data_IF_421524813630
#
_entry.id   IF_421524813630
#
_cell.length_a   1.000
_cell.length_b   1.000
_cell.length_c   1.000
_cell.angle_alpha   90.00
_cell.angle_beta   90.00
_cell.angle_gamma   90.00
#
_symmetry.space_group_name_H-M   'P 1'
#
loop_
_entity.id
_entity.type
_entity.pdbx_description
1 polymer ?
#
# COMPACT_ATOMS: atom_id res chain seq x y z
N UNK A 1 -19.89 21.02 9.62
CA UNK A 1 -18.77 20.52 8.55
C UNK A 1 -18.10 19.18 8.62
N UNK A 2 -16.92 18.81 9.52
CA UNK A 2 -16.63 17.27 8.84
C UNK A 2 -17.68 16.20 8.70
N UNK A 3 -18.54 16.32 10.13
CA UNK A 3 -19.57 14.86 10.15
C UNK A 3 -20.89 15.24 9.06
N UNK A 4 -20.91 16.02 8.39
CA UNK A 4 -21.90 15.80 6.88
C UNK A 4 -21.39 15.56 5.97
N UNK A 5 -20.24 15.94 5.46
CA UNK A 5 -19.50 15.12 4.47
C UNK A 5 -18.82 14.00 4.37
N UNK A 6 -18.95 13.08 5.36
CA UNK A 6 -18.46 11.87 5.51
C UNK A 6 -16.82 11.56 4.75
N UNK A 7 -16.33 12.48 5.47
CA UNK A 7 -14.42 12.85 5.07
C UNK A 7 -13.97 11.80 6.05
N UNK A 8 -13.27 10.90 5.23
CA UNK A 8 -12.14 9.78 6.28
C UNK A 8 -11.01 10.56 5.56
N UNK A 9 -9.93 9.70 6.10
CA UNK A 9 -8.86 9.08 5.76
C UNK A 9 -8.78 7.62 5.64
N UNK A 10 -8.18 7.34 4.23
CA UNK A 10 -8.35 5.86 4.01
C UNK A 10 -7.96 4.99 4.49
N UNK A 11 -6.58 5.45 4.37
CA UNK A 11 -4.87 5.38 5.10
C UNK A 11 -4.38 5.81 5.33
N UNK A 12 -3.49 5.61 7.02
CA UNK A 12 -2.26 6.07 7.05
C UNK A 12 -1.13 5.02 6.70
N UNK A 13 -0.26 5.63 5.65
CA UNK A 13 0.95 4.70 5.77
C UNK A 13 2.49 4.36 6.21
N UNK A 14 2.84 4.06 7.21
CA UNK A 14 4.29 3.99 7.37
C UNK A 14 4.53 3.20 6.50
N UNK A 15 5.40 3.75 5.74
CA UNK A 15 6.65 3.12 5.05
C UNK A 15 8.30 2.95 5.42
N UNK A 16 8.80 1.14 5.66
CA UNK A 16 9.87 1.08 6.48
C UNK A 16 10.67 0.20 4.86
N UNK A 17 12.30 1.21 4.93
CA UNK A 17 13.00 0.52 4.18
C UNK A 17 13.27 -0.92 4.82
N UNK A 18 13.55 -2.35 4.11
CA UNK A 18 14.00 -3.18 4.59
C UNK A 18 15.51 -3.48 4.15
N UNK A 19 16.11 -2.51 2.98
CA UNK A 19 17.15 -2.76 2.34
C UNK A 19 18.48 -3.55 3.67
N UNK A 20 18.70 -2.42 4.29
CA UNK A 20 19.59 -2.87 5.39
C UNK A 20 19.48 -3.92 6.55
N UNK A 21 18.20 -5.17 6.15
CA UNK A 21 17.42 -6.01 6.46
C UNK A 21 17.96 -7.69 5.93
N UNK A 22 18.94 -6.85 4.44
CA UNK A 22 19.05 -7.89 3.63
C UNK A 22 20.27 -8.59 4.37
N UNK A 23 20.07 -10.07 4.18
CA UNK A 23 21.24 -11.22 4.40
C UNK A 23 21.30 -12.28 4.11
N UNK A 24 22.57 -13.19 3.79
CA UNK A 24 22.44 -14.20 2.71
C UNK A 24 21.88 -15.29 3.79
N UNK A 25 21.46 -14.96 4.89
CA UNK A 25 21.02 -16.79 5.56
C UNK A 25 19.35 -16.13 5.67
N UNK A 26 18.76 -16.76 5.86
CA UNK A 26 17.29 -16.33 6.78
C UNK A 26 16.76 -16.51 7.50
N UNK A 27 17.39 -16.92 9.08
CA UNK A 27 17.01 -16.51 10.24
C UNK A 27 17.63 -15.06 10.57
N UNK A 28 18.95 -14.80 9.72
CA UNK A 28 19.68 -13.40 10.61
C UNK A 28 18.36 -12.30 9.66
N UNK A 29 18.10 -12.58 8.17
CA UNK A 29 16.90 -11.55 7.31
C UNK A 29 15.90 -11.43 8.51
N UNK A 30 14.85 -12.53 9.10
CA UNK A 30 13.75 -12.73 9.35
C UNK A 30 13.94 -11.76 11.38
N UNK A 31 15.05 -12.14 11.79
CA UNK A 31 15.45 -11.36 13.06
C UNK A 31 15.66 -9.50 12.69
N UNK A 32 15.94 -9.34 11.89
CA UNK A 32 16.64 -7.65 10.99
C UNK A 32 15.02 -7.24 10.82
N UNK A 33 14.53 -8.25 9.93
CA UNK A 33 12.97 -7.36 9.89
C UNK A 33 12.08 -7.69 11.04
N UNK A 34 11.56 -8.51 11.62
CA UNK A 34 10.96 -8.41 12.94
C UNK A 34 11.47 -7.16 13.96
N UNK A 35 12.56 -7.12 13.96
CA UNK A 35 13.27 -6.36 14.67
C UNK A 35 12.70 -4.56 14.34
N UNK A 36 13.13 -4.48 13.12
CA UNK A 36 12.97 -3.34 12.56
C UNK A 36 11.51 -2.86 12.46
N UNK A 37 10.88 -3.60 11.73
CA UNK A 37 9.00 -3.04 11.93
C UNK A 37 8.61 -2.87 13.05
N UNK A 38 8.99 -3.64 14.09
CA UNK A 38 8.04 -4.11 15.65
C UNK A 38 8.77 -2.60 15.99
N UNK A 39 10.19 -2.28 16.28
CA UNK A 39 10.53 -0.82 16.23
C UNK A 39 9.81 0.14 16.17
N UNK A 40 9.59 0.75 15.15
CA UNK A 40 9.34 1.49 14.60
C UNK A 40 7.82 1.59 14.12
N UNK A 41 6.91 0.72 13.89
CA UNK A 41 5.31 0.19 14.06
C UNK A 41 5.07 0.20 15.03
N UNK A 42 5.35 -0.04 16.04
CA UNK A 42 4.33 -0.70 17.68
C UNK A 42 3.36 0.77 18.06
N UNK A 43 3.85 1.88 17.85
CA UNK A 43 2.93 3.11 18.50
C UNK A 43 1.62 3.90 17.20
N UNK A 44 1.96 2.64 16.00
CA UNK A 44 1.84 3.35 14.52
C UNK A 44 -0.26 3.42 14.56
N UNK A 45 -0.44 2.32 15.67
CA UNK A 45 -2.18 1.87 15.41
C UNK A 45 -2.88 3.08 16.28
N UNK A 46 -2.17 3.05 17.49
CA UNK A 46 -2.38 3.95 18.85
C UNK A 46 -2.60 5.35 18.26
N UNK A 47 -1.24 5.66 17.46
CA UNK A 47 -0.91 6.82 17.51
C UNK A 47 -1.97 7.56 16.57
N UNK A 48 -2.22 6.59 15.43
CA UNK A 48 -3.34 7.04 14.43
C UNK A 48 -4.72 7.00 15.02
N UNK A 49 -5.29 5.88 15.58
CA UNK A 49 -6.50 6.03 16.69
C UNK A 49 -6.69 7.85 17.27
N UNK A 50 -5.46 8.09 18.27
CA UNK A 50 -5.74 9.34 19.19
C UNK A 50 -5.69 10.30 18.04
N UNK A 51 -5.35 10.45 16.62
CA UNK A 51 -5.31 11.47 15.90
C UNK A 51 -6.68 11.54 15.05
N UNK A 52 -7.29 10.71 15.27
CA UNK A 52 -8.46 10.43 14.44
C UNK A 52 -9.52 10.74 15.41
N UNK A 53 -9.56 10.83 16.40
CA UNK A 53 -10.19 10.84 17.35
C UNK A 53 -10.31 12.40 17.60
N UNK A 54 -9.07 13.14 17.80
CA UNK A 54 -9.23 14.31 18.04
C UNK A 54 -9.30 15.43 17.30
N UNK A 55 -9.20 14.60 15.82
CA UNK A 55 -9.84 15.50 14.64
C UNK A 55 -11.24 14.81 13.97
N UNK A 56 -12.25 14.01 14.89
CA UNK A 56 -12.88 13.33 14.28
C UNK A 56 -13.28 12.70 13.11
N UNK A 57 -11.79 12.38 12.94
CA UNK A 57 -11.71 12.03 10.99
C UNK A 57 -11.48 10.45 11.45
N UNK A 58 -12.04 9.29 11.41
CA UNK A 58 -11.84 8.10 11.72
C UNK A 58 -10.56 8.05 10.28
N UNK A 59 -8.98 7.44 10.97
CA UNK A 59 -8.17 6.85 10.54
C UNK A 59 -8.69 5.50 9.50
N UNK A 60 -9.56 5.30 8.06
CA UNK A 60 -10.05 3.80 8.11
C UNK A 60 -8.69 2.20 8.07
N UNK A 61 -7.41 2.77 7.05
CA UNK A 61 -7.05 1.48 7.44
C UNK A 61 -5.35 2.35 7.44
N UNK A 62 -4.55 1.09 9.01
CA UNK A 62 -3.19 1.25 9.39
C UNK A 62 -2.49 0.41 8.67
N UNK A 63 -1.94 0.65 7.48
CA UNK A 63 -0.58 0.16 6.91
C UNK A 63 0.83 0.13 7.06
N UNK A 64 1.63 -0.76 7.00
CA UNK A 64 3.15 -0.57 6.57
C UNK A 64 3.35 -0.92 4.85
N UNK A 65 4.05 0.17 4.29
CA UNK A 65 4.61 -0.80 3.00
C UNK A 65 5.86 -0.79 3.25
N UNK A 66 6.71 -1.72 2.68
CA UNK A 66 8.10 -2.43 2.70
C UNK A 66 8.79 -1.87 1.10
N UNK A 67 10.09 -1.81 1.37
CA UNK A 67 10.68 -2.12 0.11
C UNK A 67 10.45 -3.41 -1.04
N UNK A 68 10.44 -3.45 -2.39
CA UNK A 68 10.09 -4.57 -3.11
C UNK A 68 11.35 -5.60 -2.11
N UNK A 69 10.44 -6.70 -1.96
CA UNK A 69 10.76 -8.24 -1.56
C UNK A 69 11.60 -8.77 -2.12
N UNK A 70 11.33 -8.94 -3.33
CA UNK A 70 12.42 -9.31 -4.23
C UNK A 70 13.65 -8.92 -4.41
N UNK A 71 13.67 -7.93 -4.48
CA UNK A 71 15.53 -7.16 -4.67
C UNK A 71 15.87 -7.58 -2.69
N UNK A 72 15.76 -7.34 -1.99
CA UNK A 72 15.82 -7.32 -0.39
C UNK A 72 16.16 -8.69 0.00
N UNK A 73 15.47 -9.78 -0.60
CA UNK A 73 15.41 -11.51 -0.83
C UNK A 73 15.88 -11.64 -2.14
N UNK A 74 16.64 -10.74 -2.88
CA UNK A 74 17.01 -12.05 -4.15
C UNK A 74 18.23 -12.79 -4.40
N UNK A 75 18.58 -13.24 -3.21
CA UNK A 75 19.07 -15.00 -3.22
C UNK A 75 18.49 -15.87 -2.67
N UNK A 76 17.11 -15.46 -2.30
CA UNK A 76 16.31 -16.38 -1.50
C UNK A 76 15.85 -17.59 -2.78
N UNK A 77 15.37 -18.39 -2.27
CA UNK A 77 14.78 -19.61 -3.01
C UNK A 77 13.30 -19.10 -2.82
N UNK A 78 12.48 -20.19 -4.12
CA UNK A 78 10.57 -19.83 -3.63
C UNK A 78 10.46 -19.96 -1.88
N UNK A 79 10.38 -21.40 -1.59
CA UNK A 79 9.66 -21.40 -0.65
C UNK A 79 10.47 -21.01 1.00
N UNK A 80 11.65 -19.94 0.91
CA UNK A 80 12.41 -19.21 1.54
C UNK A 80 11.52 -17.83 1.31
N UNK A 81 10.87 -17.62 0.09
CA UNK A 81 9.99 -16.44 -0.20
C UNK A 81 8.29 -16.40 0.80
N UNK A 82 8.51 -17.73 0.58
CA UNK A 82 6.96 -17.89 0.77
C UNK A 82 6.85 -17.51 2.92
N UNK A 83 8.01 -18.28 3.40
CA UNK A 83 8.20 -17.83 4.79
C UNK A 83 8.75 -16.22 4.91
N UNK A 84 9.10 -15.49 4.11
CA UNK A 84 9.70 -14.35 4.09
C UNK A 84 7.92 -13.40 3.99
N UNK A 85 7.13 -13.84 3.71
CA UNK A 85 5.47 -13.78 3.18
C UNK A 85 5.01 -13.79 4.89
N UNK A 86 5.33 -14.88 5.50
CA UNK A 86 4.52 -15.37 6.69
C UNK A 86 5.46 -14.38 7.89
N UNK A 87 6.44 -14.43 7.95
CA UNK A 87 7.36 -13.14 8.95
C UNK A 87 6.89 -11.76 8.71
N UNK A 88 6.89 -10.97 7.66
CA UNK A 88 5.89 -10.26 7.14
C UNK A 88 4.15 -10.14 7.97
N UNK A 89 3.75 -11.12 7.74
CA UNK A 89 2.61 -11.78 8.05
C UNK A 89 2.15 -11.24 9.37
N UNK A 90 3.21 -12.04 10.31
CA UNK A 90 3.22 -12.16 11.81
C UNK A 90 3.78 -10.64 12.37
N UNK A 91 4.81 -10.16 11.54
CA UNK A 91 4.78 -8.56 11.76
C UNK A 91 3.65 -7.75 12.06
N UNK A 92 2.73 -7.46 11.10
CA UNK A 92 1.68 -6.62 10.95
C UNK A 92 0.50 -7.46 12.02
N UNK A 93 0.63 -8.89 12.06
CA UNK A 93 -0.38 -9.26 13.82
C UNK A 93 0.14 -9.06 14.68
N UNK A 94 1.65 -8.47 15.21
CA UNK A 94 2.32 -8.19 16.31
C UNK A 94 1.89 -6.75 16.09
N UNK A 95 1.88 -5.86 15.15
CA UNK A 95 2.02 -4.43 15.86
C UNK A 95 -0.11 -3.71 15.15
N UNK A 96 -0.49 -4.80 15.04
CA UNK A 96 -2.09 -4.22 14.86
C UNK A 96 -2.59 -3.83 13.51
N UNK A 97 -1.47 -3.53 12.43
CA UNK A 97 -1.80 -3.24 11.19
C UNK A 97 -2.69 -3.99 10.32
N UNK A 98 -3.58 -3.23 9.28
CA UNK A 98 -4.87 -4.05 8.51
C UNK A 98 -3.90 -4.77 7.62
N UNK A 99 -2.67 -4.66 6.82
CA UNK A 99 -2.18 -4.35 6.03
C UNK A 99 -0.52 -4.23 6.02
N UNK A 100 0.06 -4.89 5.75
CA UNK A 100 1.71 -4.79 4.62
C UNK A 100 2.16 -5.14 3.51
N UNK A 101 2.26 -3.54 2.21
CA UNK A 101 2.61 -4.01 1.18
C UNK A 101 3.98 -4.11 0.92
N UNK A 102 4.29 -4.53 -0.16
CA UNK A 102 5.50 -4.24 -0.76
C UNK A 102 6.12 -5.96 -1.10
N UNK A 103 5.28 -6.82 -0.74
CA UNK A 103 6.08 -8.16 -1.14
C UNK A 103 5.72 -8.34 -2.61
N UNK A 104 6.22 -8.13 -3.30
CA UNK A 104 6.24 -7.69 -4.79
C UNK A 104 7.94 -7.76 -5.63
N UNK A 105 7.60 -7.17 -6.58
CA UNK A 105 8.92 -7.29 -7.56
C UNK A 105 8.65 -6.81 -9.00
N UNK A 106 9.80 -5.75 -9.04
CA UNK A 106 9.38 -5.05 -10.30
C UNK A 106 10.36 -5.57 -11.64
N UNK A 107 9.54 -6.38 -12.23
CA UNK A 107 10.05 -6.79 -13.78
C UNK A 107 9.68 -5.87 -15.00
N UNK A 108 9.48 -4.74 -15.03
CA UNK A 108 9.57 -3.63 -16.38
C UNK A 108 10.67 -4.19 -17.36
N UNK A 109 12.09 -4.58 -16.71
CA UNK A 109 13.08 -4.70 -17.45
C UNK A 109 13.95 -5.35 -17.80
N UNK A 110 12.63 -6.92 -17.36
CA UNK A 110 13.06 -7.98 -17.33
C UNK A 110 12.90 -8.76 -15.79
N UNK A 111 13.21 -10.15 -15.86
CA UNK A 111 12.99 -10.94 -14.42
C UNK A 111 14.24 -11.74 -13.95
N UNK A 112 14.96 -10.91 -12.58
CA UNK A 112 15.90 -12.11 -12.06
C UNK A 112 15.33 -13.31 -11.33
N UNK A 113 16.12 -14.41 -11.23
CA UNK A 113 15.91 -15.59 -10.52
C UNK A 113 15.34 -15.27 -9.29
N UNK A 114 15.57 -14.36 -8.78
CA UNK A 114 14.66 -13.80 -7.06
C UNK A 114 13.48 -13.56 -7.32
N UNK A 115 13.13 -12.64 -8.52
CA UNK A 115 11.71 -11.90 -8.81
C UNK A 115 11.07 -13.09 -9.05
N UNK A 116 11.76 -14.33 -10.20
CA UNK A 116 10.93 -15.22 -10.68
C UNK A 116 10.24 -15.87 -9.17
N UNK A 117 11.73 -16.36 -8.58
CA UNK A 117 10.99 -16.90 -7.14
C UNK A 117 9.78 -16.57 -6.25
N UNK A 118 10.02 -15.02 -6.20
CA UNK A 118 8.99 -14.47 -5.31
C UNK A 118 7.37 -14.27 -6.22
N UNK A 119 7.22 -14.46 -7.33
CA UNK A 119 6.43 -14.82 -8.33
C UNK A 119 5.58 -16.06 -8.50
N UNK A 120 6.86 -16.66 -8.17
CA UNK A 120 6.35 -18.68 -8.15
C UNK A 120 5.45 -18.82 -6.77
N UNK A 121 6.18 -17.65 -5.98
CA UNK A 121 5.65 -18.16 -4.37
C UNK A 121 4.38 -17.27 -3.92
N UNK A 122 3.65 -17.06 -4.87
CA UNK A 122 2.40 -15.89 -4.34
C UNK A 122 1.35 -16.70 -4.19
N UNK A 123 0.81 -17.83 -5.19
CA UNK A 123 -0.01 -18.81 -4.64
C UNK A 123 0.07 -19.44 -3.71
N UNK A 124 0.50 -19.75 -2.93
CA UNK A 124 1.06 -20.00 -1.84
C UNK A 124 1.16 -19.62 -0.67
N UNK A 125 1.97 -18.03 -0.66
CA UNK A 125 2.18 -16.98 -0.23
C UNK A 125 0.79 -16.09 0.88
N UNK A 126 -0.31 -15.90 -0.79
CA UNK A 126 -0.92 -15.34 -0.32
C UNK A 126 -2.06 -16.26 0.34
N UNK A 127 -2.38 -17.40 0.05
CA UNK A 127 -2.94 -18.45 0.67
C UNK A 127 -2.86 -18.52 2.36
N UNK A 128 -1.42 -18.50 2.19
CA UNK A 128 -0.98 -19.00 3.90
C UNK A 128 -0.58 -17.97 4.76
N UNK A 129 -0.97 -16.32 4.62
CA UNK A 129 -0.92 -14.91 5.16
C UNK A 129 -2.28 -14.48 5.16
N UNK A 130 -3.03 -13.59 5.69
CA UNK A 130 -3.91 -13.04 6.12
C UNK A 130 -4.04 -11.08 5.74
N UNK A 131 -2.32 -10.98 6.40
CA UNK A 131 -2.74 -9.21 5.76
C UNK A 131 -1.63 -8.45 5.14
N UNK A 132 -1.02 -9.69 4.47
CA UNK A 132 -0.29 -9.66 3.34
C UNK A 132 -0.67 -9.09 1.99
N UNK A 133 -0.38 -7.77 1.31
CA UNK A 133 -0.56 -7.56 -0.19
C UNK A 133 0.69 -7.41 -0.99
N UNK A 134 0.48 -8.30 -2.41
CA UNK A 134 1.66 -8.21 -3.00
C UNK A 134 1.26 -7.49 -4.68
N UNK A 135 2.29 -7.17 -5.23
CA UNK A 135 2.76 -6.53 -6.29
C UNK A 135 3.42 -6.41 -7.22
N UNK A 136 3.50 -6.62 -8.29
CA UNK A 136 3.77 -6.87 -9.62
C UNK A 136 3.87 -5.68 -10.34
N UNK A 137 5.14 -5.40 -10.60
CA UNK A 137 4.99 -3.65 -11.82
C UNK A 137 5.94 -4.84 -13.07
N UNK A 138 4.74 -4.71 -13.83
CA UNK A 138 5.27 -4.97 -15.40
C UNK A 138 5.18 -4.28 -16.33
N UNK A 139 5.58 -3.01 -15.75
CA UNK A 139 5.91 -1.88 -17.21
C UNK A 139 6.27 -0.68 -16.50
N UNK A 140 6.94 0.17 -17.52
CA UNK A 140 7.16 1.97 -17.42
C UNK A 140 7.36 2.45 -18.32
N UNK A 141 7.12 3.79 -18.41
CA UNK A 141 7.14 4.62 -19.32
C UNK A 141 9.35 4.80 -19.89
N UNK A 142 10.16 3.76 -19.42
CA UNK A 142 11.38 4.12 -19.20
C UNK A 142 11.33 2.60 -20.42
N UNK A 143 11.05 1.45 -19.59
CA UNK A 143 11.01 0.20 -19.93
C UNK A 143 9.99 -0.38 -21.23
N UNK A 144 9.02 0.27 -21.04
CA UNK A 144 7.90 -0.01 -21.43
C UNK A 144 7.02 -0.91 -21.21
N UNK A 145 6.99 -2.26 -21.53
CA UNK A 145 5.76 -3.47 -20.96
C UNK A 145 6.26 -4.66 -21.43
N UNK A 146 6.62 -5.43 -20.20
CA UNK A 146 7.05 -6.84 -19.84
C UNK A 146 6.35 -7.59 -20.04
N UNK A 147 6.17 -8.60 -21.69
CA UNK A 147 4.92 -8.93 -22.19
C UNK A 147 5.39 -10.38 -21.64
N UNK A 148 6.23 -10.98 -21.24
CA UNK A 148 6.68 -12.59 -20.76
C UNK A 148 5.87 -12.56 -18.84
N UNK A 149 6.25 -11.28 -18.60
CA UNK A 149 5.75 -10.94 -17.43
C UNK A 149 4.13 -11.15 -16.97
N UNK A 150 3.76 -10.12 -18.15
CA UNK A 150 2.32 -9.96 -18.65
C UNK A 150 1.53 -11.61 -18.60
N UNK A 151 2.43 -12.24 -19.41
CA UNK A 151 1.72 -13.46 -19.43
C UNK A 151 1.93 -14.60 -18.30
N UNK A 152 3.21 -14.39 -17.48
CA UNK A 152 3.61 -15.50 -16.28
C UNK A 152 2.40 -14.92 -15.36
N UNK A 153 1.89 -12.86 -14.99
CA UNK A 153 1.17 -13.06 -14.21
C UNK A 153 -0.28 -13.21 -14.20
N UNK A 154 -0.50 -13.34 -15.20
CA UNK A 154 -1.82 -14.46 -15.58
C UNK A 154 -2.32 -15.64 -15.47
N UNK A 155 -1.28 -16.47 -15.70
CA UNK A 155 -0.77 -17.61 -15.00
C UNK A 155 -0.92 -17.45 -13.75
N UNK A 156 -0.18 -17.33 -12.79
CA UNK A 156 -0.13 -16.99 -11.16
C UNK A 156 -1.42 -16.53 -10.65
N UNK A 157 -1.76 -15.58 -11.62
CA UNK A 157 -3.56 -15.41 -10.94
C UNK A 157 -4.59 -16.20 -10.70
N UNK A 158 -4.44 -16.97 -11.97
CA UNK A 158 -5.02 -18.20 -11.66
C UNK A 158 -4.67 -19.28 -10.44
N UNK A 159 -3.62 -19.37 -10.69
CA UNK A 159 -3.06 -19.97 -9.40
C UNK A 159 -3.48 -19.48 -8.02
N UNK A 160 -3.47 -18.28 -7.78
CA UNK A 160 -3.39 -17.40 -6.67
C UNK A 160 -4.92 -17.69 -6.46
N UNK A 161 -6.25 -17.86 -7.89
CA UNK A 161 -7.27 -18.09 -7.52
C UNK A 161 -7.78 -19.73 -7.21
N UNK A 162 -7.10 -20.29 -7.60
CA UNK A 162 -7.34 -22.13 -7.27
C UNK A 162 -6.64 -22.33 -6.01
N UNK A 163 -5.67 -21.75 -5.87
CA UNK A 163 -5.16 -22.13 -4.18
C UNK A 163 -5.93 -20.89 -3.03
N UNK A 164 -6.76 -20.76 -3.28
CA UNK A 164 -7.70 -19.74 -2.70
C UNK A 164 -9.06 -20.09 -2.68
N UNK A 165 -9.75 -20.76 -3.88
CA UNK A 165 -11.01 -20.84 -3.75
C UNK A 165 -11.61 -21.35 -2.69
N UNK A 166 -11.35 -22.12 -1.13
CA UNK A 166 -12.37 -22.54 -0.07
C UNK A 166 -12.87 -21.24 0.39
N UNK A 167 -12.01 -19.62 0.26
CA UNK A 167 -12.10 -18.45 0.84
C UNK A 167 -12.40 -17.57 -0.07
N UNK A 168 -13.25 -17.84 -1.37
CA UNK A 168 -13.81 -17.15 -2.23
C UNK A 168 -12.53 -16.13 -3.26
N UNK A 169 -11.74 -16.94 -3.62
CA UNK A 169 -10.58 -16.46 -4.33
C UNK A 169 -10.18 -15.26 -3.67
N UNK A 170 -9.97 -15.08 -2.26
CA UNK A 170 -9.80 -13.88 -1.69
C UNK A 170 -8.35 -13.42 -1.83
N UNK A 171 -7.38 -14.30 -2.37
CA UNK A 171 -6.05 -14.11 -2.49
C UNK A 171 -5.51 -13.27 -3.85
N UNK A 172 -6.62 -13.06 -4.97
CA UNK A 172 -6.53 -12.24 -5.88
C UNK A 172 -7.11 -11.15 -5.39
N UNK A 173 -7.56 -10.56 -4.34
CA UNK A 173 -7.94 -9.45 -3.67
C UNK A 173 -6.70 -8.92 -3.11
N UNK A 174 -6.02 -9.53 -3.06
CA UNK A 174 -4.29 -9.32 -2.00
C UNK A 174 -3.09 -8.97 -3.51
N UNK A 175 -3.61 -9.05 -4.24
CA UNK A 175 -2.71 -9.00 -5.32
C UNK A 175 -3.02 -8.09 -6.67
N UNK A 176 -2.00 -7.26 -6.69
CA UNK A 176 -2.13 -6.05 -7.88
C UNK A 176 -0.98 -6.18 -9.09
N UNK A 177 -1.71 -5.79 -10.50
CA UNK A 177 -0.55 -6.25 -11.17
C UNK A 177 -0.35 -4.70 -11.73
N UNK A 178 0.66 -4.06 -11.50
CA UNK A 178 1.14 -2.71 -11.94
C UNK A 178 1.57 -2.49 -13.47
N UNK A 179 1.44 -1.39 -13.92
CA UNK A 179 2.18 -0.86 -14.75
C UNK A 179 2.53 0.83 -14.53
N UNK A 180 3.63 1.16 -14.69
CA UNK A 180 3.96 2.69 -14.53
C UNK A 180 3.59 3.09 -13.16
N UNK A 181 3.44 2.24 -11.94
CA UNK A 181 3.70 2.70 -10.77
C UNK A 181 4.97 3.69 -10.24
N UNK A 182 3.97 4.74 -9.61
CA UNK A 182 4.87 5.71 -8.60
C UNK A 182 5.56 4.92 -7.26
N UNK A 183 6.91 5.36 -7.21
CA UNK A 183 7.52 4.93 -6.21
C UNK A 183 7.16 5.26 -4.66
N UNK A 184 5.92 6.02 -4.29
CA UNK A 184 5.14 6.34 -2.85
C UNK A 184 4.22 6.19 -3.10
N UNK A 185 3.67 5.35 -3.27
CA UNK A 185 1.89 5.25 -3.75
C UNK A 185 1.12 4.82 -2.42
N UNK A 186 1.20 5.36 -1.03
CA UNK A 186 0.74 5.33 0.23
C UNK A 186 -0.80 4.44 -0.06
N UNK A 187 -1.40 4.69 -1.36
CA UNK A 187 -3.01 4.68 -0.84
C UNK A 187 -3.44 3.25 -1.37
N UNK A 188 -2.22 2.51 -2.40
CA UNK A 188 -2.55 1.27 -2.78
C UNK A 188 -2.30 0.05 -2.06
N UNK A 189 -3.05 -0.75 -1.82
CA UNK A 189 -2.49 -1.91 -0.59
C UNK A 189 -1.72 -2.77 -2.20
N UNK A 190 -0.52 -3.19 -1.05
CA UNK A 190 0.32 -3.94 -1.76
C UNK A 190 1.67 -3.27 -2.47
N UNK A 191 1.48 -1.56 -2.74
CA UNK A 191 2.55 -0.42 -3.17
C UNK A 191 3.66 -0.55 -1.98
N UNK A 192 4.60 -0.34 -2.36
CA UNK A 192 5.89 -0.40 -2.29
C UNK A 192 6.63 0.73 -1.37
N UNK A 193 7.94 0.58 -1.22
CA UNK A 193 8.14 1.87 -0.54
C UNK A 193 9.83 1.79 -1.87
N UNK A 194 9.77 2.79 -2.41
CA UNK A 194 10.58 2.71 -3.01
C UNK A 194 12.26 3.30 -2.63
N UNK A 195 12.98 3.25 -3.18
CA UNK A 195 15.06 3.28 -2.85
C UNK A 195 15.14 4.63 -2.47
N UNK A 196 14.15 5.62 -3.18
CA UNK A 196 14.75 7.03 -3.22
C UNK A 196 13.94 7.74 -1.94
N UNK A 197 12.89 6.98 -1.25
CA UNK A 197 12.45 7.06 0.06
C UNK A 197 13.30 7.41 1.41
N UNK A 198 12.51 7.90 2.41
CA UNK A 198 12.91 7.77 3.82
C UNK A 198 13.23 6.58 4.15
N UNK A 199 13.94 5.93 5.25
CA UNK A 199 14.50 4.76 5.79
C UNK A 199 12.90 4.70 6.84
N UNK A 200 12.34 5.81 7.33
CA UNK A 200 11.11 5.30 7.69
C UNK A 200 10.44 6.51 7.40
N UNK A 201 9.18 6.86 7.09
CA UNK A 201 8.26 7.57 6.22
C UNK A 201 6.45 7.69 6.72
N UNK A 202 5.54 8.59 7.09
CA UNK A 202 4.66 8.92 7.50
C UNK A 202 4.06 8.81 5.75
N UNK A 203 2.85 8.55 5.26
CA UNK A 203 2.25 8.77 3.92
C UNK A 203 0.63 8.76 4.27
N UNK A 204 -0.34 9.47 3.76
CA UNK A 204 -1.31 9.07 3.89
C UNK A 204 -2.01 8.89 2.44
N UNK A 205 -3.45 8.10 2.49
CA UNK A 205 -3.83 8.18 1.46
C UNK A 205 -5.75 8.68 2.11
N UNK A 206 -6.05 9.57 0.71
CA UNK A 206 -7.53 10.26 1.28
C UNK A 206 -8.28 9.53 -0.01
N UNK A 207 -9.81 9.46 0.39
CA UNK A 207 -10.59 9.26 -0.40
C UNK A 207 -11.76 10.28 -0.52
N UNK A 208 -11.61 10.53 -2.19
CA UNK A 208 -12.16 11.49 -2.69
C UNK A 208 -13.35 11.39 -3.73
N UNK A 209 -14.27 10.58 -4.13
CA UNK A 209 -15.44 10.12 -5.12
C UNK A 209 -16.46 10.26 -4.02
N UNK A 210 -16.68 9.80 -2.93
CA UNK A 210 -17.82 10.14 -2.25
C UNK A 210 -18.01 11.78 -2.10
N UNK A 211 -16.75 12.08 -1.45
CA UNK A 211 -17.10 13.51 -0.88
C UNK A 211 -17.19 14.56 -2.51
N UNK A 212 -16.57 14.30 -3.25
CA UNK A 212 -17.04 14.93 -4.49
C UNK A 212 -18.31 14.77 -5.08
N UNK A 213 -18.60 13.43 -5.00
CA UNK A 213 -20.30 12.97 -5.51
C UNK A 213 -21.06 14.24 -5.00
N UNK A 214 -20.98 14.31 -3.46
CA UNK A 214 -21.98 14.83 -2.85
C UNK A 214 -21.74 16.69 -3.11
N UNK A 215 -20.87 16.93 -3.14
CA UNK A 215 -20.97 18.44 -3.92
C UNK A 215 -21.19 18.69 -4.87
N UNK A 216 -21.02 17.87 -5.66
CA UNK A 216 -21.75 17.94 -7.35
C UNK A 216 -23.48 17.90 -7.31
N UNK A 217 -23.50 16.65 -6.30
CA UNK A 217 -25.15 16.43 -5.72
C UNK A 217 -25.69 18.03 -5.09
N UNK A 218 -25.06 18.57 -4.04
CA UNK A 218 -25.36 20.10 -3.70
C UNK A 218 -25.27 21.13 -4.93
N UNK A 219 -24.22 20.52 -5.85
CA UNK A 219 -24.09 22.50 -7.39
C UNK A 219 -24.98 21.96 -8.06
N UNK A 220 -25.62 20.39 -8.15
CA UNK A 220 -26.61 20.37 -9.16
C UNK A 220 -27.91 21.13 -8.28
N UNK A 221 -28.47 21.08 -7.36
CA UNK A 221 -29.47 20.91 -6.20
C UNK A 221 -29.59 22.52 -6.88
N UNK A 222 -28.50 23.28 -6.38
CA UNK A 222 -28.05 24.85 -6.28
C UNK A 222 -28.53 25.29 -7.80
N UNK A 223 -28.60 25.02 -8.67
CA UNK A 223 -28.45 25.38 -10.25
C UNK A 223 -29.37 24.64 -10.90
N UNK A 224 -29.27 23.50 -11.15
CA UNK A 224 -29.91 22.49 -11.85
C UNK A 224 -29.55 22.68 -13.47
N UNK A 225 -30.43 22.73 -14.31
CA UNK A 225 -29.94 22.96 -16.00
C UNK A 225 -28.88 23.70 -15.89
N UNK A 226 -28.98 24.68 -15.41
CA UNK A 226 -27.63 26.01 -15.44
C UNK A 226 -26.25 25.64 -15.05
N UNK A 227 -26.38 24.11 -14.63
CA UNK A 227 -24.64 23.73 -14.12
C UNK A 227 -23.76 23.35 -15.47
N UNK A 228 -22.91 24.94 -15.35
CA UNK A 228 -22.13 24.68 -16.82
C UNK A 228 -20.99 23.55 -16.17
N UNK A 229 -19.99 22.61 -17.35
CA UNK A 229 -19.26 22.07 -17.41
C UNK A 229 -17.80 22.46 -15.93
N UNK A 230 -17.48 23.69 -16.65
CA UNK A 230 -16.66 24.29 -15.91
C UNK A 230 -17.18 24.81 -14.48
N UNK A 231 -18.73 25.09 -13.71
CA UNK A 231 -18.60 24.72 -12.34
C UNK A 231 -18.61 23.31 -11.99
N UNK A 232 -18.99 22.76 -12.82
CA UNK A 232 -18.21 21.59 -12.26
C UNK A 232 -16.89 21.01 -11.91
N UNK A 233 -15.97 21.45 -12.52
CA UNK A 233 -15.06 21.29 -12.76
C UNK A 233 -14.38 21.89 -11.75
N UNK A 234 -14.93 23.40 -11.09
CA UNK A 234 -14.44 24.17 -10.33
C UNK A 234 -14.92 23.06 -8.64
N UNK A 235 -15.97 22.90 -9.15
CA UNK A 235 -16.09 22.10 -7.37
C UNK A 235 -15.60 20.75 -7.24
N UNK A 236 -15.15 20.45 -8.09
CA UNK A 236 -14.36 18.85 -7.86
C UNK A 236 -13.18 19.52 -7.35
N UNK A 237 -12.29 20.61 -8.25
CA UNK A 237 -10.91 21.11 -7.52
C UNK A 237 -10.70 21.82 -6.42
N UNK A 238 -12.28 22.41 -5.87
CA UNK A 238 -12.36 23.11 -4.90
C UNK A 238 -12.08 21.63 -3.57
N UNK A 239 -13.07 20.50 -4.12
CA UNK A 239 -13.37 19.31 -3.06
C UNK A 239 -12.14 18.60 -3.30
N UNK A 240 -11.06 18.18 -4.03
CA UNK A 240 -9.78 17.49 -4.07
C UNK A 240 -9.09 18.50 -3.27
N UNK A 241 -8.84 19.83 -3.51
CA UNK A 241 -8.19 20.43 -2.67
C UNK A 241 -8.20 20.32 -0.93
N UNK A 242 -9.78 20.51 -0.59
CA UNK A 242 -10.15 20.49 1.22
C UNK A 242 -9.85 18.87 1.30
N UNK A 243 -9.87 17.87 0.27
CA UNK A 243 -9.64 16.40 0.91
C UNK A 243 -8.31 16.48 1.32
N UNK A 244 -7.43 16.97 0.15
CA UNK A 244 -6.02 16.79 0.10
C UNK A 244 -5.52 16.97 1.79
N UNK A 245 -5.80 18.58 2.05
CA UNK A 245 -5.58 18.98 2.57
C UNK A 245 -5.42 18.47 4.32
N UNK A 246 -6.70 17.98 4.35
CA UNK A 246 -7.34 17.37 5.32
C UNK A 246 -6.44 15.91 5.58
N UNK A 247 -6.14 15.21 4.58
CA UNK A 247 -5.00 14.26 4.98
C UNK A 247 -3.48 14.64 5.14
N UNK A 248 -2.71 15.83 5.06
CA UNK A 248 -1.76 16.24 5.12
C UNK A 248 -1.96 16.65 6.44
N UNK A 249 -2.98 17.36 7.11
CA UNK A 249 -3.00 17.53 8.44
C UNK A 249 -3.00 16.48 9.23
N UNK A 250 -3.61 15.55 8.86
CA UNK A 250 -3.73 14.22 9.72
C UNK A 250 -2.33 13.74 9.54
N UNK A 251 -1.90 13.24 8.74
CA UNK A 251 -0.51 12.38 8.29
C UNK A 251 0.37 13.54 9.05
N UNK A 252 1.02 15.18 9.14
CA UNK A 252 1.68 15.78 9.84
C UNK A 252 1.81 15.15 11.14
N UNK A 253 0.34 15.28 12.08
CA UNK A 253 0.13 15.46 13.25
C UNK A 253 0.31 13.54 13.91
N UNK A 254 0.77 12.41 13.39
CA UNK A 254 1.01 11.55 13.00
C UNK A 254 2.22 11.15 13.07
N UNK A 255 2.87 11.95 12.01
CA UNK A 255 4.52 11.98 11.77
C UNK A 255 4.59 12.58 13.00
N UNK A 256 4.88 13.71 13.24
CA UNK A 256 4.92 14.74 14.30
C UNK A 256 5.20 13.58 15.87
N UNK A 257 3.95 12.78 16.19
CA UNK A 257 3.89 12.10 17.11
C UNK A 257 4.83 10.90 16.97
N UNK A 258 4.96 10.09 16.10
CA UNK A 258 5.78 9.64 15.94
C UNK A 258 7.46 9.88 15.58
N UNK A 259 7.57 11.45 15.38
CA UNK A 259 9.28 11.68 15.34
C UNK A 259 9.91 11.50 14.07
N UNK A 260 9.03 11.52 13.08
CA UNK A 260 8.91 10.46 11.81
C UNK A 260 8.80 11.77 10.35
N UNK A 261 9.48 11.51 9.40
CA UNK A 261 9.28 12.73 8.38
C UNK A 261 7.92 12.00 7.89
N UNK A 262 7.09 13.05 7.31
CA UNK A 262 5.76 13.04 6.77
C UNK A 262 6.18 13.29 5.35
N UNK A 263 5.89 12.39 4.49
CA UNK A 263 5.71 12.69 3.05
C UNK A 263 5.23 12.54 1.51
N UNK A 264 4.03 11.50 1.74
CA UNK A 264 2.67 12.70 0.89
C UNK A 264 1.67 12.15 1.44
N UNK A 265 0.47 12.82 0.88
CA UNK A 265 -0.83 12.75 1.15
C UNK A 265 -1.48 12.83 -0.29
#
# INVERSE_FOLDING_TARGET
MLRSEHLDVRTVTMGISLFDCAAPDFDTFAYKVRSKILRNAEKLVETCDIVGDRYGIPVVNKRISVSPMATVCAGFTRDQMVEACRVLDDCAKDVGVDFIGGFGALVEKGMTPGERNLIDALPEALATTDRICSSINVGSTKAGINMDAVKLMGERILDVAAATADRDAIGCAKLVVFCNIPQDVPFMAGAYLGVGEPDVVINVGVSGPGVVKKALDRAFEAKGDYLTITDAAEVIKHTAYKVTRVGEIIGNEVAQRLNLPFGVA
#
